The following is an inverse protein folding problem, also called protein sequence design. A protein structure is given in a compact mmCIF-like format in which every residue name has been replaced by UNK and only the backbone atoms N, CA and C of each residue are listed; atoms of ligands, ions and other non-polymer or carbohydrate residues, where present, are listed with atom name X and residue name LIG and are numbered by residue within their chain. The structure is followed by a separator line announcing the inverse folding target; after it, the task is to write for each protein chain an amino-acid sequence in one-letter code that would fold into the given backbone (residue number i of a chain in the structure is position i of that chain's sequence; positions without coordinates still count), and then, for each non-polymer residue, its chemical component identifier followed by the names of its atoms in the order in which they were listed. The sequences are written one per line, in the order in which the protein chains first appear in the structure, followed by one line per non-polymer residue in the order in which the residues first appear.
data_IF_643193926127
#
_entry.id   IF_643193926127
#
_cell.length_a   1.000
_cell.length_b   1.000
_cell.length_c   1.000
_cell.angle_alpha   90.00
_cell.angle_beta   90.00
_cell.angle_gamma   90.00
#
_symmetry.space_group_name_H-M   'P 1'
#
loop_
_entity.id
_entity.type
_entity.pdbx_description
1 polymer ?
#
# COMPACT_ATOMS: atom_id res chain seq x y z
N UNK A 1 76.21 -40.60 49.15
CA UNK A 1 76.45 -39.50 48.19
C UNK A 1 74.75 -39.53 47.82
N UNK A 2 74.03 -38.53 48.72
CA UNK A 2 73.72 -37.55 48.64
C UNK A 2 72.66 -37.10 47.30
N UNK A 3 71.13 -37.14 47.13
CA UNK A 3 70.55 -35.91 46.25
C UNK A 3 69.13 -36.21 47.23
N UNK A 4 68.26 -35.78 47.83
CA UNK A 4 68.04 -34.93 48.37
C UNK A 4 66.60 -35.12 47.90
N UNK A 5 65.24 -35.73 48.26
CA UNK A 5 64.48 -34.89 49.93
C UNK A 5 63.28 -34.21 49.00
N UNK A 6 62.54 -34.44 49.77
CA UNK A 6 61.38 -33.52 50.13
C UNK A 6 60.59 -33.07 49.05
N UNK A 7 59.25 -33.27 48.73
CA UNK A 7 58.02 -33.10 49.36
C UNK A 7 56.67 -33.72 48.64
N UNK A 8 56.05 -34.15 49.44
CA UNK A 8 54.90 -33.51 49.96
C UNK A 8 53.19 -33.72 48.87
N UNK A 9 52.66 -34.39 49.48
CA UNK A 9 51.16 -33.94 48.81
C UNK A 9 50.32 -34.09 47.41
N UNK A 10 49.47 -34.44 47.72
CA UNK A 10 47.99 -34.33 47.36
C UNK A 10 47.06 -34.65 46.36
N UNK A 11 46.29 -35.51 46.43
CA UNK A 11 44.79 -35.29 45.94
C UNK A 11 44.16 -35.87 44.65
N UNK A 12 43.85 -37.14 45.25
CA UNK A 12 43.02 -38.33 43.99
C UNK A 12 41.83 -36.67 43.21
N UNK A 13 42.24 -37.05 42.13
CA UNK A 13 41.11 -36.33 40.70
C UNK A 13 40.18 -37.46 40.22
N UNK A 14 39.09 -36.98 41.11
CA UNK A 14 37.83 -37.29 40.91
C UNK A 14 37.78 -36.37 39.77
N UNK A 15 37.37 -37.42 38.46
CA UNK A 15 36.79 -36.45 37.41
C UNK A 15 35.60 -36.29 37.08
N UNK A 16 35.24 -34.93 37.55
CA UNK A 16 34.03 -34.17 37.57
C UNK A 16 33.37 -34.28 35.59
N UNK A 17 32.27 -35.07 35.35
CA UNK A 17 31.47 -35.60 34.63
C UNK A 17 31.00 -34.36 34.44
N UNK A 18 31.28 -33.76 33.06
CA UNK A 18 30.52 -32.53 32.23
C UNK A 18 29.10 -32.79 32.42
N UNK A 19 28.39 -32.35 32.86
CA UNK A 19 26.98 -32.16 32.52
C UNK A 19 26.95 -31.49 31.21
N UNK A 20 26.30 -32.39 30.27
CA UNK A 20 25.92 -32.11 28.70
C UNK A 20 24.55 -30.79 28.70
N UNK A 21 25.24 -29.88 28.16
CA UNK A 21 24.10 -28.37 28.49
C UNK A 21 23.98 -29.17 27.42
N UNK A 22 21.86 -29.18 27.64
CA UNK A 22 21.39 -29.16 27.36
C UNK A 22 20.10 -27.48 26.45
N UNK A 23 21.07 -26.72 26.73
CA UNK A 23 20.99 -25.23 26.49
C UNK A 23 21.02 -24.67 24.62
N UNK A 24 21.72 -25.26 24.24
CA UNK A 24 22.62 -24.87 23.25
C UNK A 24 20.93 -25.68 21.89
N UNK A 25 20.28 -26.59 22.32
CA UNK A 25 19.38 -26.87 21.46
C UNK A 25 18.09 -26.11 21.76
N UNK A 26 17.79 -25.66 23.05
CA UNK A 26 16.53 -24.59 23.06
C UNK A 26 16.73 -23.63 22.37
N UNK A 27 18.23 -22.84 22.54
CA UNK A 27 18.84 -21.74 21.58
C UNK A 27 18.28 -21.74 20.63
N UNK A 28 19.61 -22.46 19.80
CA UNK A 28 18.87 -22.97 18.33
C UNK A 28 17.40 -22.88 17.90
N UNK A 29 16.65 -23.82 18.47
CA UNK A 29 14.83 -23.86 18.02
C UNK A 29 14.54 -22.58 18.05
N UNK A 30 14.82 -21.36 19.22
CA UNK A 30 14.29 -19.91 19.18
C UNK A 30 14.58 -19.27 18.54
N UNK A 31 15.78 -19.23 18.22
CA UNK A 31 16.62 -18.72 16.72
C UNK A 31 15.75 -19.28 15.72
N UNK A 32 15.61 -20.36 15.21
CA UNK A 32 14.79 -20.97 13.91
C UNK A 32 13.38 -20.65 13.95
N UNK A 33 12.71 -20.89 14.89
CA UNK A 33 11.55 -20.10 15.35
C UNK A 33 11.26 -18.39 14.94
N UNK A 34 12.42 -17.55 15.34
CA UNK A 34 12.64 -16.22 14.98
C UNK A 34 12.74 -15.56 13.50
N UNK A 35 13.67 -17.05 12.94
CA UNK A 35 14.11 -16.68 11.04
C UNK A 35 12.71 -16.76 10.23
N UNK A 36 11.72 -18.22 10.89
CA UNK A 36 10.68 -18.43 9.71
C UNK A 36 9.53 -16.96 9.88
N UNK A 37 9.57 -16.41 11.22
CA UNK A 37 8.58 -15.80 11.57
C UNK A 37 8.92 -14.70 10.76
N UNK A 38 9.96 -14.35 10.03
CA UNK A 38 10.66 -13.32 9.30
C UNK A 38 10.09 -13.33 8.07
N UNK A 39 10.12 -14.63 7.12
CA UNK A 39 9.75 -15.03 6.04
C UNK A 39 8.33 -15.05 5.95
N UNK A 40 7.28 -14.56 6.30
CA UNK A 40 6.51 -14.11 5.91
C UNK A 40 5.77 -12.44 5.62
N UNK A 41 6.96 -12.40 5.10
CA UNK A 41 6.02 -10.69 4.50
C UNK A 41 4.75 -11.07 3.93
N UNK A 42 3.86 -10.59 4.54
CA UNK A 42 2.42 -10.06 3.83
C UNK A 42 2.93 -9.10 3.14
N UNK A 43 3.16 -9.61 1.83
CA UNK A 43 2.99 -7.93 0.64
C UNK A 43 1.59 -7.72 1.14
N UNK A 44 1.75 -6.63 1.61
CA UNK A 44 0.60 -5.69 2.10
C UNK A 44 0.75 -4.68 0.26
N UNK A 45 -0.45 -4.78 0.22
CA UNK A 45 -0.51 -4.17 -1.48
C UNK A 45 -0.81 -2.78 -0.44
N UNK A 46 0.12 -2.12 -1.44
CA UNK A 46 0.49 -0.68 -1.64
C UNK A 46 -1.13 0.55 -2.13
N UNK A 47 -1.21 1.24 -1.36
CA UNK A 47 -2.55 1.96 -1.97
C UNK A 47 -2.15 3.07 -2.92
N UNK A 48 -2.40 3.05 -3.86
CA UNK A 48 -2.67 4.16 -4.86
C UNK A 48 -2.33 5.46 -4.73
N UNK A 49 -1.38 6.19 -5.39
CA UNK A 49 -0.91 7.84 -4.29
C UNK A 49 -0.59 8.42 -5.97
N UNK A 50 -0.73 9.99 -5.48
CA UNK A 50 -0.33 10.83 -7.00
C UNK A 50 -1.67 10.88 -7.84
N UNK A 51 -1.31 11.75 -8.78
CA UNK A 51 -2.01 12.25 -9.71
C UNK A 51 -1.56 11.89 -11.01
N UNK A 52 -2.55 11.76 -11.97
CA UNK A 52 -2.68 11.27 -13.46
C UNK A 52 -3.59 12.77 -14.16
N UNK A 53 -2.73 13.36 -15.53
CA UNK A 53 -3.24 13.83 -15.91
C UNK A 53 -3.37 13.51 -17.47
N UNK A 54 -4.66 13.68 -17.86
CA UNK A 54 -4.94 13.58 -19.52
C UNK A 54 -5.25 14.94 -20.25
N UNK A 55 -5.03 14.70 -21.20
CA UNK A 55 -5.52 15.51 -22.53
C UNK A 55 -6.34 15.35 -23.71
N UNK A 56 -7.07 15.30 -24.70
CA UNK A 56 -7.66 15.24 -25.60
C UNK A 56 -8.87 15.84 -26.31
N UNK A 57 -9.44 15.20 -26.96
CA UNK A 57 -11.35 15.82 -27.49
C UNK A 57 -12.15 14.90 -27.06
N UNK A 58 -13.08 15.75 -26.57
CA UNK A 58 -14.51 14.87 -26.55
C UNK A 58 -15.70 15.93 -27.66
N UNK A 59 -16.50 14.89 -27.55
CA UNK A 59 -18.00 15.56 -28.21
C UNK A 59 -19.25 14.95 -27.39
N UNK A 60 -20.09 16.27 -27.33
CA UNK A 60 -21.07 16.49 -25.81
C UNK A 60 -22.48 16.08 -26.98
N UNK A 61 -23.34 15.76 -26.04
CA UNK A 61 -24.95 15.78 -26.37
C UNK A 61 -25.44 16.48 -25.16
N UNK A 62 -26.62 17.71 -25.75
CA UNK A 62 -26.11 18.03 -26.80
C UNK A 62 -25.02 18.91 -26.94
N UNK A 63 -24.73 19.16 -28.25
CA UNK A 63 -22.87 20.11 -28.87
C UNK A 63 -23.14 21.27 -28.31
N UNK A 64 -23.23 21.36 -27.23
CA UNK A 64 -22.91 22.81 -26.27
C UNK A 64 -22.91 22.10 -24.52
N UNK A 65 -21.90 23.19 -23.88
CA UNK A 65 -21.62 23.17 -22.85
C UNK A 65 -22.69 23.56 -21.88
N UNK A 66 -23.70 24.06 -22.38
CA UNK A 66 -24.72 24.61 -21.46
C UNK A 66 -25.72 23.82 -21.13
N UNK A 67 -26.01 22.87 -22.12
CA UNK A 67 -26.88 21.59 -21.79
C UNK A 67 -26.66 20.33 -21.97
N UNK A 68 -24.91 20.16 -22.13
CA UNK A 68 -24.48 18.84 -22.10
C UNK A 68 -24.65 17.93 -21.12
N UNK A 69 -25.28 16.57 -20.80
CA UNK A 69 -25.54 15.94 -19.90
C UNK A 69 -24.44 14.45 -19.94
N UNK A 70 -24.02 14.33 -21.07
CA UNK A 70 -22.85 13.37 -21.56
C UNK A 70 -22.08 13.53 -22.74
N UNK A 71 -20.81 12.96 -22.10
CA UNK A 71 -19.73 12.76 -23.33
C UNK A 71 -20.04 11.41 -24.17
N UNK A 72 -20.50 11.81 -25.34
CA UNK A 72 -20.90 10.98 -26.78
C UNK A 72 -19.11 10.55 -26.99
N UNK A 73 -18.53 10.88 -27.07
CA UNK A 73 -17.01 10.29 -27.53
C UNK A 73 -15.76 11.09 -27.13
N UNK A 74 -15.05 10.11 -26.41
CA UNK A 74 -14.20 10.97 -26.71
C UNK A 74 -12.77 10.50 -27.41
N UNK A 75 -11.61 11.54 -27.81
CA UNK A 75 -10.94 11.39 -28.87
C UNK A 75 -9.57 11.87 -28.96
N UNK A 76 -8.46 11.02 -29.41
CA UNK A 76 -7.16 11.15 -29.22
C UNK A 76 -6.78 11.50 -27.31
N UNK A 77 -6.91 10.95 -26.79
CA UNK A 77 -6.90 11.10 -25.19
C UNK A 77 -5.44 10.84 -24.47
N UNK A 78 -4.43 11.54 -24.26
CA UNK A 78 -3.38 11.07 -23.46
C UNK A 78 -2.54 11.04 -22.68
N UNK A 79 -1.74 11.11 -21.67
CA UNK A 79 -1.42 11.26 -20.77
C UNK A 79 -0.44 12.78 -20.86
N UNK A 80 -0.68 13.25 -19.73
CA UNK A 80 0.04 14.87 -19.88
C UNK A 80 1.51 14.97 -18.74
N UNK A 81 0.61 14.00 -17.61
CA UNK A 81 1.18 14.59 -16.54
C UNK A 81 0.83 13.05 -15.42
N UNK A 82 1.99 12.41 -15.24
CA UNK A 82 1.72 11.38 -14.38
C UNK A 82 3.03 11.61 -12.81
N UNK A 83 2.82 11.23 -11.77
CA UNK A 83 3.72 11.28 -10.71
C UNK A 83 3.12 10.19 -9.39
N UNK A 84 3.65 10.02 -8.41
CA UNK A 84 3.83 9.16 -7.45
C UNK A 84 3.64 7.71 -8.29
N UNK A 85 2.27 6.71 -7.81
CA UNK A 85 2.33 5.28 -8.41
C UNK A 85 2.08 5.49 -9.66
N UNK A 86 1.69 6.47 -10.67
CA UNK A 86 1.60 6.51 -11.93
C UNK A 86 2.69 7.09 -12.79
N UNK A 87 4.04 7.47 -11.76
CA UNK A 87 5.47 7.69 -12.55
C UNK A 87 5.51 6.95 -13.26
N UNK A 88 6.30 7.38 -15.04
CA UNK A 88 6.07 6.57 -15.78
C UNK A 88 5.44 5.86 -16.70
N UNK A 89 4.11 6.04 -16.51
CA UNK A 89 2.46 5.87 -17.48
C UNK A 89 2.95 6.83 -18.35
N UNK A 90 2.40 6.46 -19.91
CA UNK A 90 2.47 7.10 -20.47
C UNK A 90 1.50 6.91 -21.79
N UNK A 91 1.09 7.42 -23.44
CA UNK A 91 1.12 7.21 -24.23
C UNK A 91 -0.93 7.63 -24.20
N UNK A 92 -1.68 6.56 -24.68
CA UNK A 92 -3.20 6.65 -25.01
C UNK A 92 -3.87 6.02 -24.02
N UNK A 93 -4.88 6.73 -23.31
CA UNK A 93 -5.70 6.42 -22.76
C UNK A 93 -6.79 5.84 -23.24
N UNK A 94 -7.18 4.52 -22.81
CA UNK A 94 -8.65 3.85 -23.28
C UNK A 94 -9.91 4.97 -22.47
N UNK A 95 -10.77 5.57 -23.05
CA UNK A 95 -11.70 6.11 -22.31
C UNK A 95 -13.42 5.47 -22.47
N UNK A 96 -13.83 5.22 -21.87
CA UNK A 96 -15.57 4.30 -22.04
C UNK A 96 -16.44 5.74 -22.53
N UNK A 97 -17.09 5.24 -23.47
CA UNK A 97 -17.90 6.16 -23.99
C UNK A 97 -19.06 5.40 -24.96
N UNK A 98 -20.45 6.30 -24.49
CA UNK A 98 -20.96 7.35 -23.92
C UNK A 98 -20.36 7.47 -22.45
N UNK A 99 -19.97 8.83 -21.60
CA UNK A 99 -20.22 8.76 -20.17
C UNK A 99 -21.51 9.59 -19.98
N UNK A 100 -22.56 9.46 -19.36
CA UNK A 100 -23.65 10.07 -19.23
C UNK A 100 -23.00 10.58 -17.66
N UNK A 101 -23.23 12.16 -17.50
CA UNK A 101 -22.58 12.72 -16.04
C UNK A 101 -24.39 13.39 -15.71
N UNK A 102 -25.22 13.60 -16.18
CA UNK A 102 -26.45 13.73 -15.54
C UNK A 102 -27.51 13.21 -16.01
N UNK A 103 -28.29 12.27 -15.39
CA UNK A 103 -28.26 11.67 -14.18
C UNK A 103 -26.74 10.97 -14.12
N UNK A 104 -25.97 10.90 -12.80
CA UNK A 104 -24.75 10.23 -12.82
C UNK A 104 -25.30 8.81 -12.78
N UNK A 105 -24.17 8.32 -13.39
CA UNK A 105 -24.47 6.62 -13.52
C UNK A 105 -22.90 6.09 -13.24
N UNK A 106 -23.05 4.92 -12.63
CA UNK A 106 -21.76 4.33 -12.57
C UNK A 106 -20.94 3.35 -13.61
N UNK A 107 -19.74 3.94 -13.91
CA UNK A 107 -18.85 3.79 -15.05
C UNK A 107 -18.12 2.71 -14.64
N UNK A 108 -17.82 1.26 -14.86
CA UNK A 108 -16.62 0.36 -15.14
C UNK A 108 -15.74 0.96 -16.00
N UNK A 109 -14.45 1.22 -15.71
CA UNK A 109 -13.32 1.72 -16.77
C UNK A 109 -13.51 2.69 -17.06
N UNK A 110 -14.05 4.07 -16.56
CA UNK A 110 -13.82 5.42 -16.93
C UNK A 110 -13.08 5.59 -18.01
N UNK A 111 -11.78 5.33 -17.24
CA UNK A 111 -10.22 5.26 -18.25
C UNK A 111 -9.55 4.31 -17.73
N UNK A 112 -8.85 3.80 -18.64
CA UNK A 112 -7.80 3.01 -18.35
C UNK A 112 -6.70 2.95 -19.28
N UNK A 113 -5.32 3.16 -18.65
CA UNK A 113 -3.66 3.39 -18.79
C UNK A 113 -2.84 2.74 -18.54
N UNK A 114 -1.50 1.81 -18.69
CA UNK A 114 -0.35 1.32 -18.31
C UNK A 114 -0.94 0.56 -16.91
N UNK A 115 -1.94 -0.04 -17.28
CA UNK A 115 -2.41 -1.36 -16.17
C UNK A 115 -3.43 -0.96 -15.00
N UNK A 116 -3.25 0.47 -14.92
CA UNK A 116 -4.48 1.59 -14.18
C UNK A 116 -5.27 1.22 -14.54
N UNK A 117 -6.66 1.33 -14.29
CA UNK A 117 -8.21 1.10 -14.32
C UNK A 117 -8.86 2.33 -13.53
N UNK A 118 -9.65 3.15 -13.63
CA UNK A 118 -10.06 4.12 -12.78
C UNK A 118 -12.21 3.51 -13.27
N UNK A 119 -12.54 3.15 -12.19
CA UNK A 119 -14.21 2.68 -12.08
C UNK A 119 -14.80 4.01 -11.24
N UNK A 120 -15.69 4.64 -12.15
CA UNK A 120 -16.17 5.95 -11.40
C UNK A 120 -17.49 5.21 -11.10
N UNK A 121 -17.80 5.85 -9.69
CA UNK A 121 -18.92 5.57 -8.26
C UNK A 121 -19.90 6.61 -9.15
N UNK A 122 -19.94 7.46 -8.67
CA UNK A 122 -20.91 8.71 -9.19
C UNK A 122 -19.80 9.76 -9.93
N UNK A 123 -20.66 11.16 -9.98
CA UNK A 123 -20.53 12.11 -10.36
C UNK A 123 -21.27 12.97 -9.00
N UNK A 124 -20.31 13.95 -8.35
CA UNK A 124 -20.60 14.51 -7.61
C UNK A 124 -20.97 16.35 -7.83
N UNK A 125 -20.29 16.83 -8.88
CA UNK A 125 -20.63 17.88 -9.41
C UNK A 125 -20.63 18.32 -10.75
N UNK A 126 -21.55 19.09 -11.10
CA UNK A 126 -21.59 19.61 -12.47
C UNK A 126 -21.77 21.11 -12.67
N UNK A 127 -20.56 21.75 -12.74
CA UNK A 127 -20.63 23.43 -12.55
C UNK A 127 -20.60 23.66 -14.72
N UNK A 128 -21.11 24.58 -14.35
CA UNK A 128 -20.97 25.07 -15.97
C UNK A 128 -21.18 26.62 -16.12
N UNK A 129 -19.78 27.25 -15.34
CA UNK A 129 -19.53 28.81 -15.63
C UNK A 129 -19.83 28.80 -17.22
N UNK A 130 -19.89 30.59 -17.44
CA UNK A 130 -19.79 30.62 -19.28
C UNK A 130 -19.05 30.16 -20.02
N UNK A 131 -19.09 29.09 -20.78
CA UNK A 131 -18.16 29.28 -21.64
C UNK A 131 -17.03 27.89 -21.00
N UNK A 132 -17.48 27.31 -19.80
CA UNK A 132 -16.96 25.96 -19.21
C UNK A 132 -17.53 25.09 -18.74
N UNK A 133 -17.41 23.59 -19.04
CA UNK A 133 -18.14 22.67 -18.58
C UNK A 133 -16.77 22.25 -17.50
N UNK A 134 -17.15 21.62 -15.88
CA UNK A 134 -16.59 21.16 -14.99
C UNK A 134 -17.35 20.21 -14.24
N UNK A 135 -17.16 18.88 -14.39
CA UNK A 135 -17.49 18.06 -13.88
C UNK A 135 -16.31 17.05 -12.23
N UNK A 136 -16.88 16.87 -11.42
CA UNK A 136 -16.34 15.96 -10.56
C UNK A 136 -16.99 14.94 -9.99
N UNK A 137 -16.23 13.72 -9.93
CA UNK A 137 -16.97 12.36 -9.41
C UNK A 137 -15.84 11.73 -8.55
N UNK A 138 -16.54 10.99 -7.80
CA UNK A 138 -15.44 9.65 -7.13
C UNK A 138 -15.38 8.55 -7.66
N UNK A 139 -14.47 7.59 -7.41
CA UNK A 139 -14.68 6.59 -7.52
C UNK A 139 -12.90 5.95 -6.96
N UNK A 140 -13.03 4.58 -8.07
CA UNK A 140 -12.20 3.65 -6.99
C UNK A 140 -11.07 2.97 -8.54
N UNK A 141 -9.85 3.47 -8.00
CA UNK A 141 -8.41 3.23 -9.40
C UNK A 141 -8.20 1.71 -8.56
N UNK A 142 -7.99 0.71 -9.64
CA UNK A 142 -6.97 -0.59 -9.67
C UNK A 142 -5.98 -0.10 -10.37
N UNK A 143 -4.72 -0.80 -10.07
CA UNK A 143 -3.98 -0.59 -10.44
C UNK A 143 -3.33 -2.44 -10.78
N UNK A 144 -1.63 -2.09 -11.15
CA UNK A 144 -0.99 -3.45 -11.47
C UNK A 144 -0.96 -4.35 -10.11
N UNK A 145 -0.69 -5.34 -10.13
CA UNK A 145 -0.52 -6.05 -9.28
C UNK A 145 0.71 -5.66 -8.35
N UNK A 146 0.54 -5.58 -6.82
CA UNK A 146 1.11 -5.23 -5.96
C UNK A 146 0.27 -3.84 -5.18
N UNK A 147 -0.72 -3.30 -5.95
CA UNK A 147 -1.89 -2.26 -5.65
C UNK A 147 -3.20 -2.45 -4.65
N UNK A 148 -3.17 -1.77 -3.79
CA UNK A 148 -4.60 -1.79 -3.29
C UNK A 148 -5.25 -1.05 -4.14
N UNK A 149 -6.86 -1.49 -4.54
CA UNK A 149 -7.96 -0.68 -4.63
C UNK A 149 -8.12 0.49 -3.76
N UNK A 150 -7.53 1.67 -4.50
CA UNK A 150 -8.22 3.23 -3.98
C UNK A 150 -8.81 3.99 -4.45
N UNK A 151 -9.25 4.67 -3.55
CA UNK A 151 -10.62 5.55 -3.88
C UNK A 151 -10.24 6.90 -4.11
N UNK A 152 -10.50 7.36 -5.21
CA UNK A 152 -10.12 8.64 -6.18
C UNK A 152 -10.89 10.02 -6.40
N UNK A 153 -10.72 11.06 -6.51
CA UNK A 153 -10.97 12.06 -7.08
C UNK A 153 -11.00 12.22 -8.75
N UNK A 154 -12.33 12.04 -9.71
CA UNK A 154 -11.87 12.06 -11.21
C UNK A 154 -12.49 13.70 -11.39
N UNK A 155 -11.66 14.79 -12.07
CA UNK A 155 -12.29 15.93 -12.41
C UNK A 155 -11.76 16.36 -13.96
N UNK A 156 -12.99 16.66 -14.50
CA UNK A 156 -12.60 17.02 -16.16
C UNK A 156 -13.27 18.04 -16.23
N UNK A 157 -12.41 18.93 -17.36
CA UNK A 157 -12.58 20.32 -17.73
C UNK A 157 -12.91 20.53 -19.08
N UNK A 158 -13.64 21.43 -19.64
CA UNK A 158 -13.59 21.89 -20.76
C UNK A 158 -14.11 22.93 -21.16
N UNK A 159 -13.53 24.08 -22.01
CA UNK A 159 -14.02 25.14 -22.43
C UNK A 159 -14.44 25.34 -24.01
N UNK A 160 -15.05 26.28 -24.32
CA UNK A 160 -15.62 27.11 -25.74
C UNK A 160 -14.83 28.32 -25.80
N UNK A 161 -14.76 28.79 -27.39
CA UNK A 161 -14.38 27.65 -28.46
C UNK A 161 -13.45 26.08 -27.84
N UNK A 162 -13.68 25.24 -28.17
CA UNK A 162 -13.27 24.24 -27.63
C UNK A 162 -11.18 24.30 -27.68
N UNK A 163 -11.18 24.18 -26.38
CA UNK A 163 -9.69 23.70 -26.13
C UNK A 163 -9.63 22.66 -26.14
N UNK A 164 -8.49 21.66 -26.24
CA UNK A 164 -8.29 20.41 -26.01
C UNK A 164 -8.61 20.20 -25.08
N UNK A 165 -10.11 19.51 -24.54
CA UNK A 165 -10.32 18.97 -23.30
C UNK A 165 -9.45 18.66 -22.00
N UNK A 166 -9.02 19.24 -21.02
CA UNK A 166 -7.83 19.00 -20.25
C UNK A 166 -9.04 18.20 -18.89
N UNK A 167 -8.33 17.07 -18.52
CA UNK A 167 -8.52 15.94 -17.46
C UNK A 167 -7.49 15.73 -16.35
N UNK A 168 -8.43 15.51 -15.22
CA UNK A 168 -6.90 15.41 -14.00
C UNK A 168 -7.59 14.35 -13.42
N UNK A 169 -7.19 13.43 -13.12
CA UNK A 169 -7.81 12.74 -11.74
C UNK A 169 -6.76 13.00 -10.80
N UNK A 170 -6.94 12.92 -9.31
CA UNK A 170 -6.08 12.79 -8.65
C UNK A 170 -6.76 11.61 -7.11
N UNK A 171 -5.73 11.00 -6.90
CA UNK A 171 -5.72 10.44 -6.01
C UNK A 171 -6.03 10.97 -4.78
N UNK A 172 -6.48 11.82 -4.32
CA UNK A 172 -6.77 12.12 -2.43
C UNK A 172 -7.08 11.06 -1.75
N UNK A 173 -6.32 10.04 -1.12
CA UNK A 173 -6.73 9.51 0.37
C UNK A 173 -7.32 10.15 1.29
N UNK A 174 -9.32 9.73 1.29
CA UNK A 174 -9.53 9.54 1.85
C UNK A 174 -8.86 8.86 3.66
N UNK A 175 -8.77 9.80 4.10
CA UNK A 175 -7.17 9.22 5.35
C UNK A 175 -7.15 7.59 5.35
N UNK A 176 -5.58 8.42 5.24
CA UNK A 176 -4.85 6.20 5.21
C UNK A 176 -5.59 5.75 6.57
N UNK A 177 -6.41 4.72 6.23
CA UNK A 177 -6.55 4.05 7.64
C UNK A 177 -5.46 3.18 7.97
N UNK A 178 -4.69 3.99 8.74
CA UNK A 178 -3.63 3.43 9.51
C UNK A 178 -3.73 1.84 9.36
N UNK A 179 -2.51 1.50 8.05
CA UNK A 179 -2.37 -0.08 7.81
C UNK A 179 -1.24 -0.72 8.75
N UNK A 180 -1.30 -0.65 10.13
CA UNK A 180 -0.93 -0.90 10.98
C UNK A 180 -0.19 -2.59 12.20
N UNK A 181 -1.93 -2.05 12.04
CA UNK A 181 -2.41 -3.64 12.71
C UNK A 181 -1.49 -5.18 12.82
N UNK A 182 -1.08 -4.95 11.94
CA UNK A 182 -0.02 -6.32 11.94
C UNK A 182 1.41 -6.20 12.82
N UNK A 183 1.98 -5.07 12.35
CA UNK A 183 3.21 -4.92 12.74
C UNK A 183 3.11 -4.04 14.38
N UNK A 184 2.01 -3.77 14.78
CA UNK A 184 1.65 -3.57 16.09
C UNK A 184 2.02 -4.74 16.95
N UNK A 185 0.93 -5.72 16.77
CA UNK A 185 0.86 -6.87 17.24
C UNK A 185 2.08 -7.58 17.77
N UNK A 186 2.86 -7.77 16.01
CA UNK A 186 4.15 -8.52 15.91
C UNK A 186 5.18 -8.01 17.36
N UNK A 187 5.09 -6.76 17.02
CA UNK A 187 6.13 -6.18 18.31
C UNK A 187 5.64 -6.27 19.72
N UNK A 188 4.14 -5.85 19.76
CA UNK A 188 3.65 -6.46 21.17
C UNK A 188 3.84 -7.83 21.83
N UNK A 189 3.47 -8.62 20.59
CA UNK A 189 3.62 -9.99 21.05
C UNK A 189 5.26 -10.38 21.09
N UNK A 190 6.28 -9.69 20.55
CA UNK A 190 7.62 -10.22 21.11
C UNK A 190 8.04 -9.17 22.10
N UNK A 191 7.17 -8.47 22.85
CA UNK A 191 7.71 -7.73 23.98
C UNK A 191 7.25 -8.02 25.01
N UNK A 192 5.83 -8.85 25.23
CA UNK A 192 5.16 -9.57 26.15
C UNK A 192 5.85 -10.78 26.25
N UNK A 193 6.38 -11.66 25.12
CA UNK A 193 7.46 -12.87 25.30
C UNK A 193 8.81 -12.41 26.13
N UNK A 194 9.34 -11.15 25.58
CA UNK A 194 10.95 -10.80 26.53
C UNK A 194 10.48 -10.57 27.79
N UNK A 195 9.42 -9.55 28.36
CA UNK A 195 8.91 -9.41 29.39
C UNK A 195 8.79 -10.65 30.56
N UNK A 196 7.55 -11.82 29.33
CA UNK A 196 7.89 -12.78 30.07
C UNK A 196 9.06 -13.78 30.61
N UNK A 197 9.58 -14.04 29.53
CA UNK A 197 11.09 -14.14 29.89
C UNK A 197 12.00 -13.93 30.82
N UNK A 198 12.09 -12.86 30.81
CA UNK A 198 12.60 -11.73 31.83
C UNK A 198 11.87 -12.35 33.44
N UNK A 199 10.57 -12.16 33.21
CA UNK A 199 10.35 -12.64 34.90
C UNK A 199 10.05 -13.95 35.14
N UNK A 200 10.91 -15.12 34.35
CA UNK A 200 11.02 -16.28 34.29
C UNK A 200 12.43 -16.36 34.58
N UNK A 201 13.21 -15.49 34.33
CA UNK A 201 14.72 -15.83 35.22
C UNK A 201 15.07 -15.03 36.14
N UNK A 202 13.82 -14.12 36.59
CA UNK A 202 14.44 -13.52 38.08
C UNK A 202 13.44 -13.91 39.24
N UNK A 203 12.09 -14.47 38.99
CA UNK A 203 11.50 -15.26 39.49
C UNK A 203 12.13 -16.12 40.98
N UNK A 204 12.07 -15.81 42.14
CA UNK A 204 12.69 -16.56 42.90
C UNK A 204 11.65 -17.20 43.61
N UNK A 205 11.91 -19.04 43.34
CA UNK A 205 11.16 -20.00 43.95
C UNK A 205 10.39 -19.99 45.54
N UNK A 206 9.26 -19.64 45.23
CA UNK A 206 8.76 -19.47 46.83
C UNK A 206 8.74 -20.96 47.66
N UNK A 207 9.38 -20.75 48.33
CA UNK A 207 9.46 -21.89 49.17
C UNK A 207 8.31 -21.96 50.45
N UNK A 208 7.60 -23.40 49.83
CA UNK A 208 6.29 -23.48 50.61
C UNK A 208 7.17 -24.27 51.66
#
# INVERSE_FOLDING_TARGET
MLAQAMLLINRTHKRKQGKTMKLSKTILAIVAAVATGFACHQAQAVPITGSIDFAGSAVFMPNNLAGAFEVKTFSDVSVMSADGSFTGVTGPVTMTSPWVFVPSTPVSALWSVGGFIFDLGTTTSVLRPSGFLIITGTGTIFGPAGFDATTGIWRFSTQDPKADGKFSFSAATAGAGVPDGGMTVTLLGAALIGLAAYRAKFAKPVKA
#
